data_IF_251428000816
#
_entry.id   IF_251428000816
#
_cell.length_a   1.000
_cell.length_b   1.000
_cell.length_c   1.000
_cell.angle_alpha   90.00
_cell.angle_beta   90.00
_cell.angle_gamma   90.00
#
_symmetry.space_group_name_H-M   'P 1'
#
loop_
_entity.id
_entity.type
_entity.pdbx_description
1 polymer ?
#
# COMPACT_ATOMS: atom_id res chain seq x y z
N UNK A 1 -19.09 1.56 -1.94
CA UNK A 1 -18.13 1.55 -1.13
C UNK A 1 -18.03 3.32 -0.73
N UNK A 2 -18.22 3.83 0.04
CA UNK A 2 -18.05 5.39 0.37
C UNK A 2 -16.96 5.54 1.78
N UNK A 3 -16.28 6.02 1.33
CA UNK A 3 -14.89 6.03 2.08
C UNK A 3 -14.96 7.69 2.79
N UNK A 4 -15.15 7.98 3.83
CA UNK A 4 -15.38 8.99 4.16
C UNK A 4 -13.73 9.84 4.54
N UNK A 5 -13.46 10.88 3.94
CA UNK A 5 -12.45 11.22 4.37
C UNK A 5 -11.80 12.06 3.10
N UNK A 6 -10.52 10.89 2.18
CA UNK A 6 -10.09 11.06 1.17
C UNK A 6 -10.85 10.30 -0.10
N UNK A 7 -11.53 10.80 -0.56
CA UNK A 7 -12.89 10.13 -1.34
C UNK A 7 -12.15 9.61 -2.56
N UNK A 8 -12.59 7.94 -2.42
CA UNK A 8 -12.10 7.05 -3.93
C UNK A 8 -13.50 7.00 -4.36
N UNK A 9 -13.14 7.07 -5.43
CA UNK A 9 -14.24 6.23 -6.25
C UNK A 9 -14.11 4.90 -6.87
N UNK A 10 -14.26 3.61 -6.50
CA UNK A 10 -13.95 2.44 -7.08
C UNK A 10 -15.31 2.31 -8.16
N UNK A 11 -14.93 2.19 -9.30
CA UNK A 11 -15.73 1.43 -10.60
C UNK A 11 -15.59 0.35 -10.77
N UNK A 12 -16.12 -0.58 -10.67
CA UNK A 12 -16.52 -2.43 -11.41
C UNK A 12 -16.75 -2.47 -12.42
N UNK A 13 -16.24 -3.29 -13.18
CA UNK A 13 -16.51 -3.30 -14.66
C UNK A 13 -16.08 -5.11 -14.51
N UNK A 14 -17.42 -5.88 -15.40
CA UNK A 14 -16.93 -7.60 -15.62
C UNK A 14 -15.78 -7.19 -16.73
N UNK A 15 -14.64 -8.40 -15.99
CA UNK A 15 -13.66 -8.48 -17.29
C UNK A 15 -14.12 -9.75 -18.29
N UNK A 16 -13.19 -10.18 -18.80
CA UNK A 16 -13.30 -11.22 -19.81
C UNK A 16 -12.71 -11.78 -19.99
N UNK A 17 -11.76 -11.99 -19.07
CA UNK A 17 -10.89 -13.42 -18.47
C UNK A 17 -10.85 -13.20 -17.05
N UNK A 18 -10.87 -12.64 -16.41
CA UNK A 18 -10.81 -11.85 -14.69
C UNK A 18 -12.16 -11.94 -14.27
N UNK A 19 -12.60 -12.00 -12.93
CA UNK A 19 -13.90 -11.63 -12.31
C UNK A 19 -14.15 -10.97 -12.34
N UNK A 20 -12.89 -9.77 -12.23
CA UNK A 20 -13.63 -8.75 -12.35
C UNK A 20 -12.56 -7.49 -12.58
N UNK A 21 -12.64 -6.10 -12.59
CA UNK A 21 -12.05 -4.96 -13.23
C UNK A 21 -11.99 -3.69 -11.85
N UNK A 22 -10.77 -3.27 -11.24
CA UNK A 22 -10.41 -2.00 -10.41
C UNK A 22 -10.17 -1.01 -11.10
N UNK A 23 -11.01 0.04 -10.88
CA UNK A 23 -10.73 1.41 -11.25
C UNK A 23 -10.75 2.56 -10.10
N UNK A 24 -9.49 2.90 -9.68
CA UNK A 24 -9.26 3.89 -8.55
C UNK A 24 -9.27 4.87 -9.10
N UNK A 25 -10.19 5.76 -8.36
CA UNK A 25 -10.14 8.00 -8.61
C UNK A 25 -9.67 8.28 -7.85
N UNK A 26 -8.66 9.41 -7.75
CA UNK A 26 -8.52 10.09 -6.33
C UNK A 26 -9.43 11.14 -6.06
N UNK A 27 -10.11 12.12 -4.94
CA UNK A 27 -11.13 12.99 -4.79
C UNK A 27 -10.79 13.66 -5.72
N UNK A 28 -10.16 14.54 -6.58
CA UNK A 28 -9.92 15.07 -7.69
C UNK A 28 -10.51 14.36 -8.86
N UNK A 29 -10.70 14.03 -8.82
CA UNK A 29 -11.62 12.59 -10.28
C UNK A 29 -10.30 12.52 -10.75
N UNK A 30 -9.03 12.54 -10.88
CA UNK A 30 -8.56 11.71 -11.37
C UNK A 30 -8.01 10.51 -11.32
N UNK A 31 -7.53 9.74 -12.24
CA UNK A 31 -7.18 8.43 -12.32
C UNK A 31 -6.25 8.24 -11.33
N UNK A 32 -6.18 7.51 -10.38
CA UNK A 32 -5.11 6.93 -9.48
C UNK A 32 -4.70 5.73 -9.77
N UNK A 33 -3.35 5.37 -8.73
CA UNK A 33 -2.93 4.05 -9.34
C UNK A 33 -3.19 3.43 -8.20
N UNK A 34 -2.64 2.18 -7.68
CA UNK A 34 -2.99 0.54 -7.26
C UNK A 34 -3.07 1.30 -5.59
N UNK A 35 -4.48 1.30 -5.09
CA UNK A 35 -4.73 1.33 -3.51
C UNK A 35 -4.83 -0.03 -2.68
N UNK A 36 -4.03 -0.31 -1.73
CA UNK A 36 -3.93 -1.47 -1.39
C UNK A 36 -5.42 -1.68 -0.56
N UNK A 37 -6.04 -0.51 -0.04
CA UNK A 37 -7.04 -0.73 1.04
C UNK A 37 -8.41 -0.73 -0.41
N UNK A 38 -7.92 -0.01 -0.97
CA UNK A 38 -9.38 0.31 -2.23
C UNK A 38 -9.43 -1.28 -2.51
N UNK A 39 -8.32 -2.05 -2.74
CA UNK A 39 -8.46 -3.19 -3.37
C UNK A 39 -9.47 -4.31 -2.48
N UNK A 40 -9.00 -4.05 -1.10
CA UNK A 40 -9.59 -5.16 0.24
C UNK A 40 -11.05 -4.58 -0.11
N UNK A 41 -11.41 -3.76 0.47
CA UNK A 41 -13.08 -2.98 -0.22
C UNK A 41 -13.56 -3.85 -1.25
N UNK A 42 -13.10 -3.17 -2.57
CA UNK A 42 -13.12 -3.85 -3.46
C UNK A 42 -13.28 -5.49 -3.68
N UNK A 43 -12.45 -5.85 -3.07
CA UNK A 43 -12.94 -7.34 -3.16
C UNK A 43 -13.78 -7.92 -2.07
N UNK A 44 -13.65 -7.47 -1.01
CA UNK A 44 -15.34 -7.70 -0.29
C UNK A 44 -16.53 -7.34 -1.24
N UNK A 45 -16.75 -6.33 -1.77
CA UNK A 45 -17.92 -5.90 -2.39
C UNK A 45 -18.19 -6.79 -3.19
N UNK A 46 -17.07 -7.30 -4.38
CA UNK A 46 -17.24 -8.35 -5.10
C UNK A 46 -18.21 -9.50 -4.46
N UNK A 47 -17.31 -10.02 -3.10
CA UNK A 47 -17.74 -10.94 -2.84
C UNK A 47 -19.77 -10.91 -2.03
N UNK A 48 -19.66 -9.53 -1.59
CA UNK A 48 -21.45 -9.87 -1.80
C UNK A 48 -21.75 -9.21 -2.77
N UNK A 49 -21.73 -9.27 -4.34
CA UNK A 49 -22.17 -9.39 -5.24
C UNK A 49 -22.35 -10.69 -5.78
N UNK A 50 -21.71 -11.61 -5.10
CA UNK A 50 -21.37 -13.19 -5.60
C UNK A 50 -20.56 -13.24 -7.04
N UNK A 51 -19.49 -12.25 -7.26
CA UNK A 51 -18.85 -12.30 -8.36
C UNK A 51 -17.45 -12.93 -7.72
N UNK A 52 -17.26 -14.11 -8.79
CA UNK A 52 -16.29 -15.16 -8.47
C UNK A 52 -16.16 -15.83 -7.45
N UNK A 53 -15.06 -16.60 -6.97
CA UNK A 53 -14.42 -17.49 -5.90
C UNK A 53 -14.45 -16.86 -4.86
N UNK A 54 -13.75 -17.47 -3.98
CA UNK A 54 -13.15 -17.27 -2.71
C UNK A 54 -11.98 -16.11 -2.72
N UNK A 55 -11.23 -16.89 -3.90
CA UNK A 55 -10.04 -16.10 -4.41
C UNK A 55 -10.74 -15.22 -5.61
N UNK A 56 -10.42 -13.90 -5.33
CA UNK A 56 -10.68 -12.85 -6.50
C UNK A 56 -9.64 -12.71 -7.67
N UNK A 57 -9.92 -12.58 -9.13
CA UNK A 57 -8.89 -12.28 -9.66
C UNK A 57 -9.27 -11.37 -10.28
N UNK A 58 -8.66 -9.96 -10.01
CA UNK A 58 -9.08 -8.77 -11.01
C UNK A 58 -7.72 -8.02 -11.39
N UNK A 59 -8.23 -7.37 -12.85
CA UNK A 59 -7.08 -6.28 -12.72
C UNK A 59 -7.28 -4.91 -12.18
N UNK A 60 -5.81 -3.96 -12.07
CA UNK A 60 -5.81 -2.58 -11.59
C UNK A 60 -5.13 -1.76 -12.92
N UNK A 61 -4.73 -0.56 -12.17
CA UNK A 61 -3.72 -0.21 -12.89
C UNK A 61 -2.58 -0.55 -12.82
N UNK A 62 -2.07 -1.16 -12.30
CA UNK A 62 -0.53 -1.86 -12.12
C UNK A 62 -0.33 -3.00 -12.49
N UNK A 63 -1.44 -3.83 -12.42
CA UNK A 63 -1.77 -4.97 -13.10
C UNK A 63 -2.53 -5.52 -12.63
N UNK A 64 -2.96 -7.62 -12.30
CA UNK A 64 -3.24 -8.67 -12.42
C UNK A 64 -3.41 -9.01 -10.63
N UNK A 65 -4.08 -8.80 -9.99
CA UNK A 65 -4.25 -8.82 -8.52
C UNK A 65 -4.98 -10.36 -8.15
N UNK A 66 -4.90 -10.92 -7.08
CA UNK A 66 -5.22 -11.99 -6.11
C UNK A 66 -6.41 -11.16 -4.87
N UNK A 67 -7.02 -11.50 -4.50
CA UNK A 67 -7.75 -11.09 -3.16
C UNK A 67 -8.19 -12.60 -2.37
N UNK A 68 -7.45 -12.98 -1.64
CA UNK A 68 -8.28 -13.91 -0.65
C UNK A 68 -8.97 -13.74 0.05
N UNK A 69 -10.28 -14.11 0.31
CA UNK A 69 -11.02 -14.03 1.18
C UNK A 69 -10.90 -14.72 2.46
N UNK A 70 -10.62 -14.29 3.76
CA UNK A 70 -10.48 -15.28 4.70
C UNK A 70 -11.43 -15.61 5.75
N UNK A 71 -12.40 -14.17 5.55
CA UNK A 71 -13.17 -14.44 6.52
C UNK A 71 -14.21 -13.33 5.68
N UNK A 72 -15.72 -12.96 5.93
CA UNK A 72 -16.65 -12.04 5.65
C UNK A 72 -17.48 -12.59 6.51
N UNK A 73 -18.04 -10.77 7.30
CA UNK A 73 -18.94 -10.84 8.19
C UNK A 73 -19.60 -9.66 7.63
N UNK A 74 -20.88 -9.47 6.98
CA UNK A 74 -21.71 -8.17 6.50
C UNK A 74 -20.67 -6.94 6.22
N UNK A 75 -20.41 -5.98 6.09
CA UNK A 75 -19.68 -5.13 6.08
C UNK A 75 -18.02 -5.14 6.17
N UNK A 76 -17.66 -5.78 7.52
CA UNK A 76 -16.72 -6.22 7.57
C UNK A 76 -15.76 -7.30 7.22
N UNK A 77 -14.81 -7.63 6.60
CA UNK A 77 -13.97 -8.92 6.32
C UNK A 77 -12.15 -8.92 6.38
N UNK A 78 -11.91 -10.08 6.70
CA UNK A 78 -10.59 -10.19 6.53
C UNK A 78 -9.97 -10.54 4.78
N UNK A 79 -9.33 -10.09 4.47
CA UNK A 79 -8.67 -10.17 2.74
C UNK A 79 -7.14 -10.22 2.92
N UNK A 80 -6.60 -11.50 2.45
CA UNK A 80 -5.20 -11.15 2.01
C UNK A 80 -5.15 -10.79 0.46
N UNK A 81 -4.69 -10.01 0.41
CA UNK A 81 -4.50 -9.08 -0.89
C UNK A 81 -2.84 -9.64 -1.71
N UNK A 82 -2.72 -10.30 -2.70
CA UNK A 82 -1.76 -10.56 -3.80
C UNK A 82 -1.04 -9.03 -3.76
N UNK A 83 0.17 -8.87 -3.67
CA UNK A 83 0.81 -7.33 -4.64
C UNK A 83 1.38 -8.12 -5.61
N UNK A 84 2.02 -6.88 -6.42
CA UNK A 84 2.69 -7.03 -7.55
C UNK A 84 3.93 -7.65 -7.24
N UNK A 85 4.92 -8.02 -8.10
CA UNK A 85 6.51 -8.45 -7.79
C UNK A 85 7.41 -7.11 -7.56
N UNK A 86 8.25 -7.25 -6.67
CA UNK A 86 9.41 -5.92 -6.63
C UNK A 86 10.34 -7.01 -7.50
N UNK A 87 10.96 -5.46 -8.63
CA UNK A 87 11.41 -5.69 -9.67
C UNK A 87 12.90 -5.02 -9.47
N UNK A 88 12.36 -4.27 -9.19
CA UNK A 88 14.11 -3.05 -8.44
C UNK A 88 13.84 -2.47 -6.90
N UNK A 89 15.15 -2.47 -6.68
CA UNK A 89 15.66 -1.38 -4.97
C UNK A 89 16.61 -1.10 -5.39
N UNK A 90 16.31 0.07 -5.64
CA UNK A 90 17.45 1.53 -5.10
C UNK A 90 18.10 2.13 -4.02
N UNK A 91 19.12 2.04 -3.63
CA UNK A 91 19.39 2.46 -2.54
C UNK A 91 20.13 3.49 -2.31
N UNK A 92 20.42 4.46 -1.42
CA UNK A 92 21.18 5.45 -0.75
C UNK A 92 21.62 5.23 0.75
N UNK A 93 22.11 6.18 1.67
CA UNK A 93 22.74 6.30 2.63
C UNK A 93 21.92 6.51 3.31
N UNK A 94 21.12 5.28 4.17
CA UNK A 94 19.94 5.15 5.15
C UNK A 94 19.10 4.83 4.44
N UNK A 95 18.47 4.95 3.28
CA UNK A 95 17.17 5.09 2.88
C UNK A 95 17.56 3.91 1.00
N UNK A 96 15.77 3.41 0.96
CA UNK A 96 15.62 2.41 -0.19
C UNK A 96 14.45 3.26 -0.71
N UNK A 97 14.18 2.57 -2.11
CA UNK A 97 13.19 3.07 -3.19
C UNK A 97 12.98 1.84 -3.74
N UNK A 98 11.57 1.72 -3.77
CA UNK A 98 11.06 0.48 -4.81
C UNK A 98 9.25 0.90 -5.19
N UNK A 99 9.15 -0.25 -5.99
CA UNK A 99 7.15 0.03 -6.51
C UNK A 99 6.82 -1.03 -6.21
N UNK A 100 5.91 -1.12 -4.72
CA UNK A 100 5.01 -2.12 -4.58
C UNK A 100 3.20 -1.89 -5.39
N UNK A 101 3.39 -0.87 -6.48
CA UNK A 101 2.37 -0.61 -6.92
C UNK A 101 2.19 0.77 -7.27
N UNK A 102 2.80 1.64 -6.31
CA UNK A 102 3.47 3.07 -6.71
C UNK A 102 4.52 2.81 -5.89
N UNK A 103 5.22 4.43 -6.03
CA UNK A 103 6.50 4.16 -5.49
C UNK A 103 6.68 4.83 -4.09
N UNK A 104 7.56 4.01 -3.53
CA UNK A 104 7.90 3.97 -2.14
C UNK A 104 9.35 4.29 -1.68
N UNK A 105 9.62 5.65 -0.76
CA UNK A 105 10.88 5.66 -0.22
C UNK A 105 10.88 4.90 1.26
N UNK A 106 11.46 4.11 1.68
CA UNK A 106 11.26 3.63 2.95
C UNK A 106 13.00 3.81 3.79
N UNK A 107 13.14 4.94 5.08
CA UNK A 107 14.05 5.03 5.73
C UNK A 107 13.49 4.81 7.25
N UNK A 108 15.07 3.49 7.27
CA UNK A 108 15.13 3.10 8.96
C UNK A 108 15.71 3.82 9.94
N UNK A 109 14.71 4.05 10.88
CA UNK A 109 14.80 5.18 11.96
C UNK A 109 14.79 4.54 13.17
N UNK A 110 15.39 5.04 14.43
CA UNK A 110 15.74 4.37 15.91
C UNK A 110 14.24 4.77 16.61
N UNK A 111 13.52 6.20 16.30
CA UNK A 111 12.39 6.41 17.11
C UNK A 111 11.41 6.65 16.02
N UNK A 112 10.48 6.24 15.73
CA UNK A 112 9.24 6.38 14.49
C UNK A 112 8.51 7.86 15.24
N UNK A 113 8.34 7.48 16.81
CA UNK A 113 7.39 8.69 17.02
C UNK A 113 7.97 10.13 16.88
N UNK A 114 8.62 9.97 17.83
CA UNK A 114 10.07 11.07 17.32
C UNK A 114 9.99 11.98 16.07
N UNK A 115 9.61 11.24 15.03
CA UNK A 115 9.47 12.02 13.82
C UNK A 115 8.51 13.07 13.12
N UNK A 116 8.92 14.03 12.43
CA UNK A 116 8.47 14.91 11.73
C UNK A 116 7.48 14.52 10.86
N UNK A 117 7.12 12.98 10.40
CA UNK A 117 6.74 12.62 9.54
C UNK A 117 6.06 14.06 8.30
N UNK A 118 5.08 15.22 8.77
CA UNK A 118 4.63 15.99 7.64
C UNK A 118 5.60 16.71 7.04
N UNK A 119 6.84 17.37 7.49
CA UNK A 119 7.70 18.07 7.30
C UNK A 119 8.75 17.66 6.87
N UNK A 120 9.52 16.30 6.67
CA UNK A 120 10.45 15.65 6.16
C UNK A 120 9.81 14.55 5.15
N UNK A 121 8.67 14.12 5.23
CA UNK A 121 8.31 13.02 4.05
C UNK A 121 7.88 14.45 2.90
N UNK A 122 7.43 15.42 3.45
CA UNK A 122 6.98 16.32 2.68
C UNK A 122 8.31 17.02 1.31
N UNK A 123 9.53 17.21 1.94
CA UNK A 123 10.37 17.13 1.51
C UNK A 123 11.35 16.22 0.72
N UNK A 124 11.21 15.35 1.05
CA UNK A 124 11.53 13.87 0.42
C UNK A 124 10.65 13.33 -1.06
N UNK A 125 8.98 13.88 -0.72
CA UNK A 125 8.18 13.37 -1.29
C UNK A 125 8.26 14.66 -2.91
N UNK A 126 8.81 15.77 -2.55
CA UNK A 126 8.54 16.68 -3.68
C UNK A 126 10.29 16.88 -3.71
N UNK A 127 11.19 15.81 -3.47
CA UNK A 127 13.00 15.72 -4.72
C UNK A 127 12.59 15.31 -5.70
N UNK A 128 11.99 15.75 -6.79
CA UNK A 128 12.00 15.18 -7.68
C UNK A 128 13.62 15.47 -8.87
N UNK A 129 14.29 15.80 -8.55
CA UNK A 129 15.24 15.36 -8.77
C UNK A 129 15.81 14.09 -8.29
N UNK A 130 15.40 13.52 -7.23
CA UNK A 130 15.75 11.67 -7.04
C UNK A 130 14.49 11.20 -7.66
N UNK A 131 13.68 11.58 -7.16
CA UNK A 131 11.94 10.81 -7.17
C UNK A 131 11.37 11.33 -8.35
N UNK A 132 11.46 11.70 -9.57
CA UNK A 132 10.65 12.17 -10.24
C UNK A 132 9.25 12.68 -10.58
N UNK A 133 8.51 11.37 -10.20
CA UNK A 133 7.43 10.99 -10.23
C UNK A 133 6.83 11.24 -8.65
N UNK A 134 7.36 12.02 -7.59
CA UNK A 134 7.17 11.48 -6.40
C UNK A 134 6.98 10.93 -5.88
N UNK A 135 7.07 10.18 -4.80
CA UNK A 135 6.65 8.98 -3.74
C UNK A 135 6.24 9.14 -2.30
N UNK A 136 6.03 7.99 -2.31
CA UNK A 136 4.98 7.81 -0.84
C UNK A 136 6.46 7.57 0.14
N UNK A 137 6.23 8.03 1.20
CA UNK A 137 7.46 8.08 2.18
C UNK A 137 7.31 7.56 3.52
N UNK A 138 8.21 6.53 4.35
CA UNK A 138 7.60 5.48 5.06
C UNK A 138 8.85 5.40 5.66
N UNK A 139 8.74 6.05 7.03
CA UNK A 139 9.61 5.93 8.10
C UNK A 139 9.22 4.44 9.04
N UNK A 140 10.57 3.90 9.08
CA UNK A 140 9.72 2.47 9.71
C UNK A 140 11.27 2.42 11.30
N UNK A 141 10.74 1.59 11.94
CA UNK A 141 11.67 1.26 13.06
C UNK A 141 11.61 -0.11 13.20
N UNK A 142 12.27 -0.81 13.32
CA UNK A 142 12.49 -2.23 13.98
C UNK A 142 12.37 -2.61 15.14
N UNK A 143 11.05 -3.26 15.54
CA UNK A 143 11.34 -3.30 17.17
C UNK A 143 11.48 -4.75 17.43
N UNK A 144 11.63 -5.71 16.47
CA UNK A 144 11.93 -6.77 16.72
C UNK A 144 12.29 -8.16 15.19
N UNK A 145 12.22 -9.20 15.12
CA UNK A 145 12.68 -10.31 13.97
C UNK A 145 11.15 -10.61 13.16
N UNK A 146 10.71 -9.79 12.51
CA UNK A 146 9.49 -9.87 11.67
C UNK A 146 8.59 -8.64 12.49
N UNK A 147 8.86 -7.66 13.18
CA UNK A 147 7.72 -7.22 13.46
C UNK A 147 8.61 -5.49 13.71
N UNK A 148 8.10 -4.71 13.00
CA UNK A 148 7.88 -3.07 12.81
C UNK A 148 6.94 -2.14 13.32
N UNK A 149 7.25 -0.86 13.52
CA UNK A 149 6.54 0.16 13.38
C UNK A 149 6.82 1.16 12.12
N UNK A 150 5.78 1.66 12.04
CA UNK A 150 5.94 2.50 10.10
C UNK A 150 4.68 4.14 10.50
N UNK A 151 5.17 4.81 10.42
CA UNK A 151 4.44 5.92 9.91
C UNK A 151 4.90 6.41 8.25
N UNK A 152 3.34 7.10 7.52
CA UNK A 152 3.61 7.56 6.15
C UNK A 152 3.25 8.22 6.14
N UNK A 153 4.37 9.58 5.24
CA UNK A 153 3.27 10.48 4.11
C UNK A 153 2.96 9.98 2.78
N UNK A 154 1.80 10.31 2.35
CA UNK A 154 0.96 9.89 1.37
C UNK A 154 1.26 10.71 0.38
N UNK A 155 1.60 10.27 -0.60
CA UNK A 155 1.41 11.27 -2.23
C UNK A 155 0.09 11.17 -2.71
N UNK A 156 -0.08 12.28 -3.03
CA UNK A 156 -1.41 12.67 -3.38
C UNK A 156 -2.74 12.85 -2.21
N UNK A 157 -2.13 12.68 -1.04
CA UNK A 157 -2.85 13.07 0.06
C UNK A 157 -2.08 14.49 0.96
N UNK A 158 -0.72 14.41 0.46
CA UNK A 158 0.30 15.29 1.13
C UNK A 158 0.42 15.88 2.27
N UNK A 159 -0.27 14.48 3.53
CA UNK A 159 0.14 14.71 4.87
C UNK A 159 0.11 13.32 5.04
N UNK A 160 0.62 12.83 6.58
CA UNK A 160 0.74 11.51 7.58
C UNK A 160 -0.36 10.66 7.04
N UNK A 161 -0.84 9.89 6.64
CA UNK A 161 -1.89 8.89 7.39
C UNK A 161 -1.78 7.73 7.99
N UNK A 162 -3.02 7.28 8.47
CA UNK A 162 -3.49 5.82 9.30
C UNK A 162 -2.65 4.66 8.87
N UNK A 163 -2.58 4.54 7.53
CA UNK A 163 -2.25 3.19 7.45
C UNK A 163 -2.28 3.19 5.72
N UNK A 164 -0.87 2.82 5.13
CA UNK A 164 -0.64 2.48 3.46
C UNK A 164 -0.20 1.20 3.47
N UNK A 165 -1.32 0.30 2.81
CA UNK A 165 -1.07 -1.41 2.67
C UNK A 165 0.64 -1.20 1.73
N UNK A 166 0.31 -0.49 0.27
CA UNK A 166 1.39 -0.77 0.03
C UNK A 166 2.78 -0.62 0.57
N UNK A 167 2.88 0.64 1.12
CA UNK A 167 4.10 1.10 1.97
C UNK A 167 4.28 0.12 3.44
N UNK A 168 3.56 -0.47 3.63
CA UNK A 168 3.93 -2.02 4.48
C UNK A 168 3.82 -2.87 3.73
N UNK A 169 3.57 -3.16 2.87
CA UNK A 169 4.40 -4.14 1.93
C UNK A 169 6.01 -3.86 1.70
N UNK A 170 6.20 -2.50 1.08
CA UNK A 170 7.26 -1.89 1.23
C UNK A 170 8.46 -1.85 2.13
N UNK A 171 7.80 -1.48 3.38
CA UNK A 171 8.42 -1.57 4.39
C UNK A 171 8.90 -2.89 4.77
N UNK A 172 7.82 -3.96 4.82
CA UNK A 172 8.77 -5.59 5.14
C UNK A 172 9.51 -6.31 4.26
N UNK A 173 9.94 -5.82 2.96
CA UNK A 173 10.55 -6.22 2.22
C UNK A 173 11.92 -5.52 2.09
N UNK A 174 11.97 -3.90 2.77
CA UNK A 174 13.19 -3.37 2.70
C UNK A 174 13.66 -4.03 3.95
N UNK A 175 13.10 -4.11 5.03
CA UNK A 175 13.65 -4.75 6.50
C UNK A 175 13.98 -5.90 6.27
N UNK A 176 13.60 -6.84 5.39
CA UNK A 176 13.79 -8.19 5.34
C UNK A 176 15.34 -7.95 4.66
N UNK A 177 15.05 -7.23 3.41
CA UNK A 177 16.39 -7.23 1.62
C UNK A 177 17.79 -6.41 3.20
N UNK A 178 17.23 -5.47 4.06
CA UNK A 178 17.96 -4.43 4.31
C UNK A 178 19.20 -5.55 5.60
N UNK A 179 18.30 -6.04 6.77
CA UNK A 179 18.70 -6.84 7.79
C UNK A 179 18.94 -8.15 7.46
N UNK A 180 18.46 -8.63 6.62
CA UNK A 180 19.06 -10.00 6.30
C UNK A 180 18.42 -10.96 7.09
N UNK A 181 16.79 -10.73 7.13
CA UNK A 181 16.02 -11.41 9.36
C UNK A 181 15.55 -12.77 8.28
N UNK A 182 15.26 -13.26 7.28
CA UNK A 182 14.91 -14.75 6.82
C UNK A 182 13.95 -14.77 6.87
N UNK A 183 13.19 -14.06 7.45
CA UNK A 183 11.48 -13.87 7.82
C UNK A 183 10.49 -13.79 6.35
N UNK A 184 9.57 -14.31 6.40
CA UNK A 184 8.39 -14.36 5.61
C UNK A 184 7.50 -13.53 6.08
N UNK A 185 7.23 -13.35 7.24
CA UNK A 185 6.15 -12.44 7.77
C UNK A 185 6.60 -11.72 8.62
N UNK A 186 6.53 -10.40 8.56
CA UNK A 186 6.20 -8.93 9.34
C UNK A 186 4.46 -8.72 9.63
N UNK A 187 4.69 -8.34 10.76
CA UNK A 187 3.83 -7.77 12.07
C UNK A 187 3.74 -6.56 11.90
N UNK A 188 3.27 -5.36 11.00
CA UNK A 188 3.74 -4.41 11.05
C UNK A 188 2.53 -3.18 11.61
N UNK A 189 2.78 -2.73 12.72
CA UNK A 189 2.06 -1.37 13.79
C UNK A 189 1.89 -0.35 12.62
N UNK A 190 0.95 0.62 12.80
CA UNK A 190 0.60 1.49 12.47
C UNK A 190 -0.53 2.08 13.21
N UNK A 191 -0.37 4.04 12.94
CA UNK A 191 -1.21 4.89 14.07
C UNK A 191 -2.53 4.40 13.82
N UNK A 192 -3.36 3.59 13.12
CA UNK A 192 -4.94 3.37 12.76
C UNK A 192 -4.89 2.02 12.46
#
# INVERSE_FOLDING_TARGET
CSLVGSEMCIRDSRSAELDCSMRYYNADGSAGEMCGNGARCFALFAEHLGIGGETKFFDATDGVHTAHIRRAQGPAGEIELGMINVSEIRSGDGWWFLNTGVPHYVEMVHDVDGIDVNGRGRGIRYDTGRFPQGTNVNFVEVTGNGAIRMRTYERGVEHETLACGTGATAAAIITNYALQHGTTKYRIQVPG
#
